data_IF_361827526003
#
_entry.id   IF_361827526003
#
_cell.length_a   1.000
_cell.length_b   1.000
_cell.length_c   1.000
_cell.angle_alpha   90.00
_cell.angle_beta   90.00
_cell.angle_gamma   90.00
#
_symmetry.space_group_name_H-M   'P 1'
#
loop_
_entity.id
_entity.type
_entity.pdbx_description
1 polymer ?
#
# COMPACT_ATOMS: atom_id res chain seq x y z
N UNK A 1 -26.91 -19.40 -48.21
CA UNK A 1 -25.76 -19.61 -46.83
C UNK A 1 -25.10 -18.55 -46.49
N UNK A 2 -25.04 -18.49 -45.24
CA UNK A 2 -24.71 -17.29 -44.39
C UNK A 2 -23.29 -18.12 -44.31
N UNK A 3 -21.65 -17.63 -44.59
CA UNK A 3 -20.70 -17.98 -44.65
C UNK A 3 -20.76 -16.84 -42.90
N UNK A 4 -20.18 -18.01 -42.22
CA UNK A 4 -19.54 -18.29 -40.73
C UNK A 4 -18.40 -16.47 -40.80
N UNK A 5 -18.43 -15.78 -40.74
CA UNK A 5 -16.88 -15.03 -39.59
C UNK A 5 -16.66 -16.17 -38.89
N UNK A 6 -15.56 -15.99 -38.87
CA UNK A 6 -14.20 -17.15 -37.93
C UNK A 6 -14.27 -15.56 -37.41
N UNK A 7 -14.27 -15.07 -35.82
CA UNK A 7 -13.82 -14.25 -35.24
C UNK A 7 -12.43 -14.78 -34.58
N UNK A 8 -11.44 -14.34 -34.95
CA UNK A 8 -10.01 -15.04 -34.74
C UNK A 8 -9.90 -14.13 -32.98
N UNK A 9 -9.88 -14.94 -32.10
CA UNK A 9 -10.06 -14.56 -30.56
C UNK A 9 -9.00 -13.54 -30.53
N UNK A 10 -9.60 -12.16 -29.96
CA UNK A 10 -8.90 -10.90 -29.52
C UNK A 10 -8.44 -11.50 -27.73
N UNK A 11 -7.47 -11.81 -28.33
CA UNK A 11 -6.38 -11.60 -27.11
C UNK A 11 -6.28 -10.51 -26.86
N UNK A 12 -6.69 -9.28 -27.05
CA UNK A 12 -5.85 -7.55 -26.86
C UNK A 12 -5.68 -8.05 -25.31
N UNK A 13 -4.34 -8.10 -24.86
CA UNK A 13 -3.07 -8.00 -23.87
C UNK A 13 -3.82 -6.72 -23.83
N UNK A 14 -4.58 -6.08 -23.22
CA UNK A 14 -4.63 -4.39 -22.52
C UNK A 14 -3.61 -4.64 -21.50
N UNK A 15 -2.70 -4.04 -22.30
CA UNK A 15 -1.04 -3.36 -21.75
C UNK A 15 -2.06 -2.16 -21.34
N UNK A 16 -2.63 -1.26 -20.66
CA UNK A 16 -3.11 -0.27 -20.17
C UNK A 16 -1.62 1.16 -19.69
N UNK A 17 -1.25 1.90 -20.14
CA UNK A 17 -0.19 2.79 -19.86
C UNK A 17 0.29 2.01 -19.06
N UNK A 18 1.31 2.52 -19.19
CA UNK A 18 2.71 2.47 -17.84
C UNK A 18 2.56 3.31 -17.29
N UNK A 19 2.14 3.56 -16.24
CA UNK A 19 2.73 5.09 -15.48
C UNK A 19 3.40 4.94 -14.33
N UNK A 20 4.51 5.81 -14.57
CA UNK A 20 5.84 5.96 -13.54
C UNK A 20 5.36 6.93 -12.94
N UNK A 21 5.57 6.32 -11.42
CA UNK A 21 5.28 7.19 -10.46
C UNK A 21 6.33 7.61 -9.69
N UNK A 22 7.77 7.68 -10.53
CA UNK A 22 8.75 8.80 -10.41
C UNK A 22 9.39 7.97 -8.88
N UNK A 23 10.46 8.62 -8.45
CA UNK A 23 11.06 8.58 -7.71
C UNK A 23 11.70 9.68 -6.07
N UNK A 24 12.04 9.55 -4.75
CA UNK A 24 12.38 10.59 -3.82
C UNK A 24 13.85 11.10 -4.27
N UNK A 25 14.36 11.16 -5.47
CA UNK A 25 15.43 11.15 -5.79
C UNK A 25 17.37 10.84 -5.64
N UNK A 26 16.65 9.42 -5.13
CA UNK A 26 17.19 8.28 -4.91
C UNK A 26 17.50 7.57 -6.02
N UNK A 27 18.52 6.69 -6.28
CA UNK A 27 18.57 5.33 -7.18
C UNK A 27 17.92 4.10 -7.26
N UNK A 28 17.28 3.92 -5.87
CA UNK A 28 16.48 2.55 -5.94
C UNK A 28 14.74 2.92 -5.19
N UNK A 29 14.22 1.82 -5.88
CA UNK A 29 12.57 1.58 -5.52
C UNK A 29 11.98 0.28 -5.38
N UNK A 30 11.42 0.28 -4.74
CA UNK A 30 10.74 -1.46 -4.26
C UNK A 30 9.89 -1.06 -3.94
N UNK A 31 8.38 -1.92 -4.66
CA UNK A 31 7.43 -1.69 -4.50
C UNK A 31 7.27 -2.75 -3.64
N UNK A 32 5.98 -2.70 -2.42
CA UNK A 32 5.91 -4.04 -1.78
C UNK A 32 4.00 -4.34 -1.79
N UNK A 33 3.47 -3.46 -2.11
CA UNK A 33 2.02 -3.58 -1.82
C UNK A 33 1.31 -2.75 -2.89
N UNK A 34 0.12 -3.35 -3.37
CA UNK A 34 -0.96 -2.26 -4.10
C UNK A 34 -2.12 -2.74 -3.46
N UNK A 35 -3.40 -1.45 -2.78
CA UNK A 35 -4.58 -1.96 -2.66
C UNK A 35 -5.33 -1.81 -3.88
N UNK A 36 -7.27 -2.26 -3.71
CA UNK A 36 -7.81 -2.56 -4.44
C UNK A 36 -8.16 -1.19 -4.90
N UNK A 37 -7.88 -0.24 -4.57
CA UNK A 37 -8.29 1.38 -4.66
C UNK A 37 -7.16 2.26 -5.72
N UNK A 38 -5.82 1.32 -6.16
CA UNK A 38 -4.48 1.61 -6.51
C UNK A 38 -3.70 2.02 -6.24
N UNK A 39 -3.70 2.18 -4.32
CA UNK A 39 -2.61 2.72 -4.01
C UNK A 39 -1.70 1.68 -3.71
N UNK A 40 -0.45 2.14 -4.61
CA UNK A 40 0.99 1.36 -4.20
C UNK A 40 1.77 2.20 -3.05
N UNK A 41 2.60 0.81 -2.58
CA UNK A 41 3.09 1.57 -1.30
C UNK A 41 4.88 0.53 -1.31
N UNK A 42 5.51 0.94 -1.04
CA UNK A 42 6.93 0.55 -0.68
C UNK A 42 7.93 0.97 -0.21
N UNK A 43 9.09 0.84 -0.75
CA UNK A 43 10.46 1.55 0.01
C UNK A 43 11.37 2.62 -1.30
N UNK A 44 11.51 3.92 -0.99
CA UNK A 44 12.74 4.00 -1.65
C UNK A 44 13.76 4.79 -1.39
N UNK A 45 15.00 5.27 -2.07
CA UNK A 45 15.99 6.04 -1.15
C UNK A 45 15.59 7.53 -1.99
N UNK A 46 15.77 8.06 -0.98
CA UNK A 46 15.80 9.94 -0.94
C UNK A 46 17.02 10.19 -1.65
N UNK A 47 17.32 11.44 -2.40
CA UNK A 47 18.45 12.02 -2.65
C UNK A 47 19.70 11.79 -1.68
N UNK A 48 19.90 11.62 -0.73
CA UNK A 48 20.87 11.34 0.37
C UNK A 48 20.94 9.71 0.86
N UNK A 49 20.34 8.78 -0.20
CA UNK A 49 20.55 7.53 -0.27
C UNK A 49 19.84 6.93 0.89
N UNK A 50 19.35 7.62 1.97
CA UNK A 50 18.26 6.75 3.02
C UNK A 50 17.00 6.03 2.57
N UNK A 51 16.77 4.96 2.82
CA UNK A 51 15.82 4.35 2.79
C UNK A 51 14.28 5.22 3.28
N UNK A 52 13.02 5.26 2.61
CA UNK A 52 12.00 6.03 3.05
C UNK A 52 10.84 4.87 2.83
N UNK A 53 10.06 5.07 3.30
CA UNK A 53 8.92 4.42 3.33
C UNK A 53 7.71 5.14 2.49
N UNK A 54 7.12 4.79 1.21
CA UNK A 54 6.53 5.35 0.24
C UNK A 54 5.02 4.82 -0.30
N UNK A 55 4.23 6.29 -0.59
CA UNK A 55 3.15 5.48 -1.00
C UNK A 55 3.08 6.58 -2.38
N UNK A 56 2.16 6.23 -3.26
CA UNK A 56 1.50 6.51 -4.55
C UNK A 56 0.13 6.36 -4.86
N UNK A 57 -0.61 7.42 -4.68
CA UNK A 57 -2.33 6.90 -5.06
C UNK A 57 -2.14 6.72 -6.81
N UNK A 58 -3.03 6.14 -6.92
CA UNK A 58 -3.45 6.19 -8.25
C UNK A 58 -3.37 6.96 -9.54
N UNK A 59 -2.60 7.65 -10.45
CA UNK A 59 -2.00 8.24 -11.09
C UNK A 59 -1.53 9.46 -10.09
N UNK A 60 -0.73 9.53 -9.18
CA UNK A 60 0.19 10.48 -8.50
C UNK A 60 1.66 9.78 -8.71
N UNK A 61 2.82 10.68 -7.91
CA UNK A 61 3.98 10.40 -7.98
C UNK A 61 3.83 9.38 -6.54
N UNK A 62 5.36 9.29 -6.45
CA UNK A 62 5.76 8.35 -5.17
C UNK A 62 6.29 9.59 -4.39
N UNK A 63 5.78 9.46 -3.28
CA UNK A 63 5.37 10.43 -1.61
C UNK A 63 6.34 9.33 -0.74
N UNK A 64 6.71 10.29 0.28
CA UNK A 64 7.56 9.42 1.17
C UNK A 64 6.66 9.61 2.20
N UNK A 65 5.88 8.42 3.26
CA UNK A 65 5.03 8.73 4.42
C UNK A 65 5.76 9.96 5.28
N UNK A 66 4.84 10.42 5.98
CA UNK A 66 5.09 11.28 7.02
C UNK A 66 6.17 10.35 8.17
N UNK A 67 7.00 11.92 8.69
CA UNK A 67 7.56 11.13 9.82
C UNK A 67 8.43 10.27 10.15
N UNK A 68 8.70 9.74 9.11
CA UNK A 68 9.51 8.32 8.65
C UNK A 68 11.15 7.83 9.51
N UNK A 69 11.66 9.20 9.88
CA UNK A 69 12.98 9.02 10.43
C UNK A 69 14.20 8.86 9.73
N UNK A 70 15.10 8.10 9.51
CA UNK A 70 15.78 7.41 8.89
C UNK A 70 15.74 5.64 8.95
N UNK A 71 15.67 5.23 7.55
CA UNK A 71 15.55 3.90 7.56
C UNK A 71 13.49 2.85 7.61
N UNK A 72 13.19 2.94 6.60
CA UNK A 72 12.23 1.96 6.43
C UNK A 72 12.20 0.94 5.90
N UNK A 73 11.83 -0.46 6.72
CA UNK A 73 12.10 -1.72 6.58
C UNK A 73 11.08 -2.61 6.07
N UNK A 74 9.84 -2.46 6.16
CA UNK A 74 8.88 -3.13 6.00
C UNK A 74 7.98 -2.59 5.77
N UNK A 75 6.70 -2.35 5.43
CA UNK A 75 5.50 -2.06 4.87
C UNK A 75 4.35 -2.63 4.45
N UNK A 76 3.27 -2.32 4.58
CA UNK A 76 2.07 -3.20 4.42
C UNK A 76 0.98 -2.47 4.37
N UNK A 77 -0.22 -2.24 3.38
CA UNK A 77 -1.36 -1.52 3.17
C UNK A 77 -2.51 -2.10 3.09
N UNK A 78 -3.79 -1.83 3.79
CA UNK A 78 -4.72 -2.25 3.73
C UNK A 78 -5.79 -1.60 2.74
N UNK A 79 -7.14 -2.43 2.51
CA UNK A 79 -8.11 -1.30 2.05
C UNK A 79 -8.61 0.25 1.99
N UNK A 80 -7.90 0.22 3.29
CA UNK A 80 -8.85 1.36 3.77
C UNK A 80 -7.11 2.59 3.70
N UNK A 81 -6.63 2.39 2.96
CA UNK A 81 -5.25 3.10 2.74
C UNK A 81 -4.41 3.12 4.36
N UNK A 82 -4.59 2.77 5.24
CA UNK A 82 -3.78 2.65 6.08
C UNK A 82 -2.60 1.39 5.83
N UNK A 83 -1.31 2.30 6.11
CA UNK A 83 0.22 1.68 5.94
C UNK A 83 0.59 1.39 7.50
N UNK A 84 0.83 0.37 7.60
CA UNK A 84 1.74 0.12 8.76
C UNK A 84 2.73 -0.42 8.13
N UNK A 85 4.17 -0.27 9.15
CA UNK A 85 5.32 -1.14 8.94
C UNK A 85 6.52 -0.72 10.44
N UNK A 86 7.48 -0.97 9.73
CA UNK A 86 8.57 -0.28 11.08
C UNK A 86 9.84 0.58 10.42
N UNK A 87 10.04 1.51 11.31
CA UNK A 87 11.31 3.00 10.97
C UNK A 87 11.85 2.43 11.87
N UNK A 88 13.22 2.25 11.37
CA UNK A 88 14.05 1.47 11.94
C UNK A 88 13.51 0.46 13.08
N UNK A 89 13.67 0.39 14.38
CA UNK A 89 12.79 -0.55 15.58
C UNK A 89 11.61 -0.27 16.14
N UNK A 90 10.80 0.80 15.53
CA UNK A 90 9.63 1.74 15.90
C UNK A 90 8.60 0.69 15.08
N UNK A 91 7.45 0.09 15.65
CA UNK A 91 6.31 -0.32 14.79
C UNK A 91 5.31 1.12 14.48
N UNK A 92 5.16 1.02 12.85
CA UNK A 92 4.21 2.84 13.26
C UNK A 92 3.36 2.72 11.88
N UNK A 93 1.82 2.62 12.52
CA UNK A 93 0.55 2.97 11.56
C UNK A 93 0.71 4.63 11.03
N UNK A 94 0.41 4.80 9.72
CA UNK A 94 0.22 5.71 8.67
C UNK A 94 -1.35 6.00 8.36
N UNK A 95 -1.86 6.78 9.05
CA UNK A 95 -3.75 7.03 8.39
C UNK A 95 -3.41 8.30 8.19
N UNK A 96 -3.89 8.66 6.70
CA UNK A 96 -4.05 9.84 5.66
C UNK A 96 -2.45 10.62 6.53
N UNK A 97 -2.68 11.61 7.25
CA UNK A 97 -1.22 11.97 8.14
C UNK A 97 -1.39 12.08 9.19
N UNK A 98 -1.92 11.79 9.90
CA UNK A 98 -2.22 10.87 11.07
C UNK A 98 -0.53 9.92 11.30
N UNK A 99 0.17 10.00 11.71
CA UNK A 99 1.32 9.00 12.46
C UNK A 99 1.51 8.64 13.64
N UNK A 100 0.76 7.27 13.71
CA UNK A 100 1.05 6.76 15.23
C UNK A 100 2.47 5.67 15.58
N UNK A 101 3.03 5.76 16.28
CA UNK A 101 3.79 4.70 16.77
C UNK A 101 2.74 4.01 18.02
N UNK A 102 2.99 2.42 17.25
CA UNK A 102 2.34 1.16 17.91
C UNK A 102 3.43 0.64 18.97
N UNK A 103 2.49 0.34 20.35
CA UNK A 103 3.06 -0.22 21.58
C UNK A 103 4.39 -1.44 21.14
N UNK A 104 5.46 -1.53 21.16
CA UNK A 104 6.09 -2.73 21.17
C UNK A 104 5.74 -3.84 22.57
N UNK A 105 4.76 -4.90 21.97
CA UNK A 105 4.91 -5.75 23.12
C UNK A 105 6.22 -5.91 23.95
N UNK A 106 6.23 -5.96 25.16
CA UNK A 106 7.46 -6.54 25.64
C UNK A 106 7.95 -7.59 25.32
N UNK A 107 9.10 -7.99 24.80
CA UNK A 107 9.81 -9.15 24.53
C UNK A 107 10.23 -9.64 22.92
N UNK A 108 11.63 -9.46 22.75
CA UNK A 108 12.66 -9.66 21.46
C UNK A 108 12.20 -9.62 20.52
N UNK A 109 12.05 -8.78 19.73
CA UNK A 109 13.01 -9.17 18.07
C UNK A 109 12.01 -9.23 16.93
N UNK A 110 12.00 -8.29 16.13
CA UNK A 110 10.54 -8.25 14.66
C UNK A 110 9.49 -7.91 14.70
N UNK A 111 9.07 -7.20 14.71
CA UNK A 111 7.39 -6.96 14.57
C UNK A 111 7.16 -7.08 13.07
N UNK A 112 6.71 -8.29 12.73
CA UNK A 112 6.18 -8.29 11.15
C UNK A 112 4.83 -8.00 11.32
N UNK A 113 4.18 -7.04 10.14
CA UNK A 113 2.98 -6.28 10.61
C UNK A 113 2.42 -7.25 9.20
N UNK A 114 1.66 -7.67 9.72
CA UNK A 114 0.00 -7.82 8.34
C UNK A 114 -1.07 -7.28 8.43
N UNK A 115 -1.50 -6.41 7.54
CA UNK A 115 -3.01 -6.28 7.80
C UNK A 115 -3.92 -7.09 7.03
N UNK A 116 -4.87 -7.17 8.56
CA UNK A 116 -6.09 -8.44 8.77
C UNK A 116 -6.98 -7.96 7.66
N UNK A 117 -7.94 -8.66 6.76
CA UNK A 117 -8.68 -7.89 5.66
C UNK A 117 -9.91 -8.89 6.32
N UNK A 118 -10.50 -9.03 7.95
CA UNK A 118 -11.51 -9.22 8.34
C UNK A 118 -12.67 -8.44 8.75
N UNK A 119 -13.39 -7.41 7.90
CA UNK A 119 -14.42 -7.16 8.52
C UNK A 119 -15.85 -7.70 9.02
N UNK A 120 -15.86 -7.74 10.80
CA UNK A 120 -16.85 -8.47 11.03
C UNK A 120 -18.23 -7.41 10.70
N UNK A 121 -19.23 -8.22 10.30
CA UNK A 121 -20.31 -7.98 9.75
C UNK A 121 -20.88 -6.62 10.86
N UNK A 122 -21.35 -5.30 10.47
CA UNK A 122 -21.76 -4.89 11.54
C UNK A 122 -23.37 -5.28 12.01
N UNK A 123 -23.09 -5.72 12.81
CA UNK A 123 -24.70 -6.25 13.38
C UNK A 123 -25.98 -5.28 13.10
N UNK A 124 -27.02 -5.47 12.46
CA UNK A 124 -27.93 -5.05 12.12
C UNK A 124 -28.58 -4.49 13.66
N UNK A 125 -29.20 -3.15 13.99
CA UNK A 125 -30.03 -2.72 15.15
C UNK A 125 -31.33 -3.43 14.86
N UNK A 126 -32.13 -4.34 15.75
CA UNK A 126 -33.31 -4.66 15.65
C UNK A 126 -34.19 -3.70 16.00
N UNK A 127 -34.77 -3.70 14.86
CA UNK A 127 -36.24 -2.39 14.81
C UNK A 127 -37.28 -3.72 15.32
N UNK A 128 -37.67 -3.21 16.51
CA UNK A 128 -39.13 -3.97 16.94
C UNK A 128 -39.94 -2.69 16.45
N UNK A 129 -41.22 -3.31 15.70
CA UNK A 129 -42.56 -2.53 16.02
C UNK A 129 -43.24 -3.37 15.68
N UNK A 130 -44.35 -3.41 15.50
CA UNK A 130 -45.62 -2.07 16.00
C UNK A 130 -45.82 -2.47 17.35
#
# INVERSE_FOLDING_TARGET
MRARREDPGRTVGHRGPVHDLGSLGGAYGEPTAINDRGTVIGRATDGAGAWKAVRAARGKKLEALPSQGTGAGSVSIDNADVVVGNVKDHAVRWDGNRTTELAVLPGTGRVSSRASTTREPASAPLTSGP
#
